data_IF_702056615658
#
_entry.id   IF_702056615658
#
_cell.length_a   1.000
_cell.length_b   1.000
_cell.length_c   1.000
_cell.angle_alpha   90.00
_cell.angle_beta   90.00
_cell.angle_gamma   90.00
#
_symmetry.space_group_name_H-M   'P 1'
#
loop_
_entity.id
_entity.type
_entity.pdbx_description
1 polymer ?
#
# COMPACT_ATOMS: atom_id res chain seq x y z
N UNK A 1 -6.25 -11.68 51.09
CA UNK A 1 -7.35 -11.20 49.98
C UNK A 1 -7.23 -9.89 50.14
N UNK A 2 -6.95 -9.10 49.11
CA UNK A 2 -6.61 -7.86 49.04
C UNK A 2 -7.94 -7.43 48.26
N UNK A 3 -8.97 -6.41 48.86
CA UNK A 3 -10.19 -5.84 48.18
C UNK A 3 -9.68 -4.25 47.22
N UNK A 4 -10.44 -4.32 46.40
CA UNK A 4 -9.48 -2.61 45.38
C UNK A 4 -10.16 -1.40 45.64
N UNK A 5 -9.61 -0.18 45.08
CA UNK A 5 -9.98 1.09 44.56
C UNK A 5 -9.64 1.30 43.47
N UNK A 6 -11.26 1.44 42.54
CA UNK A 6 -10.39 2.39 41.51
C UNK A 6 -10.59 3.77 41.41
N UNK A 7 -10.01 4.52 40.30
CA UNK A 7 -9.91 5.68 40.45
C UNK A 7 -10.76 6.16 39.23
N UNK A 8 -11.83 6.75 39.58
CA UNK A 8 -12.73 7.95 39.03
C UNK A 8 -11.79 8.92 38.64
N UNK A 9 -12.28 9.12 37.34
CA UNK A 9 -11.83 10.19 36.74
C UNK A 9 -12.91 11.32 35.79
N UNK A 10 -13.11 12.39 36.13
CA UNK A 10 -13.73 13.76 36.45
C UNK A 10 -14.15 14.34 35.22
N UNK A 11 -15.81 13.68 34.59
CA UNK A 11 -16.42 14.38 33.74
C UNK A 11 -16.84 16.07 34.18
N UNK A 12 -16.02 16.95 33.12
CA UNK A 12 -16.51 18.56 32.88
C UNK A 12 -16.71 19.20 31.19
N UNK A 13 -18.06 18.86 30.72
CA UNK A 13 -18.57 20.05 30.64
C UNK A 13 -18.47 20.95 29.12
N UNK A 14 -19.28 20.74 28.96
CA UNK A 14 -19.09 21.52 27.53
C UNK A 14 -20.52 22.54 27.38
N UNK A 15 -19.80 23.42 27.13
CA UNK A 15 -20.94 24.83 26.57
C UNK A 15 -20.44 25.38 25.30
N UNK A 16 -21.62 25.96 24.83
CA UNK A 16 -21.22 26.60 23.63
C UNK A 16 -21.29 27.56 23.52
N UNK A 17 -20.79 28.44 22.29
CA UNK A 17 -21.41 29.81 21.18
C UNK A 17 -20.92 29.68 19.82
N UNK A 18 -21.38 28.99 19.26
CA UNK A 18 -22.34 29.89 18.36
C UNK A 18 -21.99 31.07 17.64
N UNK A 19 -21.52 30.39 15.82
CA UNK A 19 -22.02 31.98 15.18
C UNK A 19 -21.38 32.92 14.55
N UNK A 20 -20.99 32.39 13.48
CA UNK A 20 -21.52 33.60 12.31
C UNK A 20 -21.07 32.51 10.46
N UNK A 21 -21.97 32.92 10.08
CA UNK A 21 -22.12 32.35 8.19
C UNK A 21 -21.34 33.74 7.20
N UNK A 22 -21.04 33.71 6.26
CA UNK A 22 -21.49 32.67 5.14
C UNK A 22 -20.54 33.29 3.84
N UNK A 23 -20.31 32.14 3.31
CA UNK A 23 -20.36 32.38 1.70
C UNK A 23 -19.55 31.11 0.86
N UNK A 24 -20.37 30.67 -0.02
CA UNK A 24 -19.92 29.29 -1.02
C UNK A 24 -18.88 29.58 -2.14
N UNK A 25 -18.29 28.27 -1.77
CA UNK A 25 -18.69 27.56 -2.91
C UNK A 25 -18.08 25.84 -2.86
N UNK A 26 -19.00 25.48 -3.77
CA UNK A 26 -18.63 24.09 -3.89
C UNK A 26 -18.01 22.94 -4.31
N UNK A 27 -16.87 22.76 -3.57
CA UNK A 27 -16.25 20.89 -4.17
C UNK A 27 -16.28 20.39 -2.88
N UNK A 28 -17.47 19.32 -3.59
CA UNK A 28 -17.80 17.86 -2.97
C UNK A 28 -16.15 17.54 -2.08
N UNK A 29 -15.81 17.38 -1.05
CA UNK A 29 -14.90 16.89 -0.42
C UNK A 29 -14.61 15.71 -0.48
N UNK A 30 -14.52 14.57 -1.77
CA UNK A 30 -14.03 13.64 -1.73
C UNK A 30 -12.81 13.51 -1.31
N UNK A 31 -13.15 13.22 0.12
CA UNK A 31 -11.50 12.31 0.95
C UNK A 31 -11.07 11.01 0.38
N UNK A 32 -11.45 10.92 -0.92
CA UNK A 32 -10.64 9.24 -1.72
C UNK A 32 -9.66 9.76 -0.68
N UNK A 33 -9.48 7.95 -0.25
CA UNK A 33 -8.21 7.56 0.05
C UNK A 33 -6.94 7.73 -0.71
N UNK A 34 -6.75 8.85 -1.08
CA UNK A 34 -5.07 9.23 -2.04
C UNK A 34 -4.01 8.21 -1.51
N UNK A 35 -3.01 7.67 -1.77
CA UNK A 35 -1.84 7.34 -1.32
C UNK A 35 -1.28 8.24 -1.24
N UNK A 36 -0.50 9.25 -0.13
CA UNK A 36 0.46 10.01 -0.44
C UNK A 36 1.33 10.26 -1.08
N UNK A 37 1.75 11.25 -2.09
CA UNK A 37 2.30 10.71 -3.49
C UNK A 37 3.63 11.47 -3.75
N UNK A 38 4.79 11.48 -4.16
CA UNK A 38 5.77 12.49 -4.37
C UNK A 38 6.00 13.53 -5.63
N UNK A 39 6.47 14.12 -5.86
CA UNK A 39 6.23 14.76 -7.08
C UNK A 39 6.92 13.96 -8.70
N UNK A 40 5.62 13.93 -9.64
CA UNK A 40 6.18 12.96 -10.13
C UNK A 40 6.05 11.07 -9.93
N UNK A 41 5.19 11.08 -8.93
CA UNK A 41 4.54 10.19 -8.62
C UNK A 41 3.49 9.47 -9.26
N UNK A 42 3.43 9.02 -10.04
CA UNK A 42 2.34 8.25 -10.69
C UNK A 42 1.95 6.76 -9.92
N UNK A 43 0.04 6.94 -9.92
CA UNK A 43 0.02 5.37 -9.42
C UNK A 43 -0.68 4.59 -11.08
N UNK A 44 0.07 3.72 -11.11
CA UNK A 44 -0.20 2.53 -12.04
C UNK A 44 -1.31 1.57 -11.83
N UNK A 45 -1.72 1.08 -10.92
CA UNK A 45 -2.64 0.07 -10.84
C UNK A 45 -2.67 0.14 -8.86
N UNK A 46 -4.25 -0.12 -8.38
CA UNK A 46 -4.28 -0.89 -7.69
C UNK A 46 -5.09 -1.77 -7.63
N UNK A 47 -4.80 -2.82 -6.85
CA UNK A 47 -5.57 -4.27 -6.52
C UNK A 47 -5.83 -4.61 -5.00
N UNK A 48 -6.69 -5.24 -4.71
CA UNK A 48 -7.34 -5.91 -3.32
C UNK A 48 -5.78 -7.10 -3.23
N UNK A 49 -6.00 -7.26 -2.25
CA UNK A 49 -5.06 -8.29 -2.08
C UNK A 49 -5.14 -8.81 -0.12
N UNK A 50 -4.51 -10.15 -0.10
CA UNK A 50 -3.97 -10.57 1.11
C UNK A 50 -2.64 -10.50 1.46
N UNK A 51 -2.35 -9.91 2.25
CA UNK A 51 -0.61 -9.64 2.51
C UNK A 51 -0.28 -11.04 3.17
N UNK A 52 0.11 -11.96 3.49
CA UNK A 52 0.62 -12.74 4.43
C UNK A 52 1.87 -12.26 4.98
N UNK A 53 1.47 -11.20 6.40
CA UNK A 53 2.29 -11.10 7.38
C UNK A 53 2.95 -12.51 8.14
N UNK A 54 4.57 -12.02 7.79
CA UNK A 54 4.94 -13.17 8.64
C UNK A 54 4.70 -13.49 10.26
N UNK A 55 4.21 -11.70 10.90
CA UNK A 55 4.04 -12.02 12.93
C UNK A 55 2.98 -12.01 12.65
N UNK A 56 1.98 -11.67 11.79
CA UNK A 56 0.70 -11.41 12.21
C UNK A 56 -0.09 -12.04 11.39
N UNK A 57 0.09 -12.90 10.09
CA UNK A 57 -0.86 -13.66 9.37
C UNK A 57 -1.24 -13.26 8.67
N UNK A 58 -2.36 -13.68 7.66
CA UNK A 58 -3.07 -13.05 6.83
C UNK A 58 -3.85 -11.93 7.05
N UNK A 59 -3.60 -10.71 6.24
CA UNK A 59 -4.27 -8.90 6.45
C UNK A 59 -4.82 -8.64 5.15
N UNK A 60 -6.00 -8.80 4.78
CA UNK A 60 -6.60 -8.36 3.90
C UNK A 60 -6.43 -6.57 3.71
N UNK A 61 -5.83 -6.52 2.53
CA UNK A 61 -5.08 -5.27 2.01
C UNK A 61 -5.70 -4.80 1.19
N UNK A 62 -5.27 -3.25 0.18
CA UNK A 62 -5.25 -2.99 -1.17
C UNK A 62 -4.04 -2.63 -1.37
N UNK A 63 -3.46 -3.00 -2.62
CA UNK A 63 -1.86 -2.44 -2.80
C UNK A 63 -2.12 -1.40 -4.19
N UNK A 64 -1.15 -0.55 -3.72
CA UNK A 64 -0.90 0.30 -4.66
C UNK A 64 0.47 0.26 -5.08
N UNK A 65 0.32 0.35 -6.62
CA UNK A 65 1.46 0.51 -7.77
C UNK A 65 1.83 1.92 -8.20
N UNK A 66 2.85 2.17 -8.16
CA UNK A 66 3.07 3.44 -8.62
C UNK A 66 4.45 3.21 -9.55
N UNK A 67 4.68 4.22 -10.44
CA UNK A 67 6.28 4.54 -10.98
C UNK A 67 7.50 4.32 -10.34
N UNK A 68 7.21 4.24 -8.77
CA UNK A 68 8.14 4.49 -7.45
C UNK A 68 8.13 3.70 -6.37
N UNK A 69 7.20 2.99 -6.11
CA UNK A 69 6.82 2.28 -5.00
C UNK A 69 5.61 1.26 -5.12
N UNK A 70 5.71 0.16 -4.17
CA UNK A 70 4.72 -0.72 -4.13
C UNK A 70 4.30 -0.29 -2.60
N UNK A 71 3.16 0.35 -2.31
CA UNK A 71 2.55 0.85 -1.13
C UNK A 71 1.47 -0.14 -1.05
N UNK A 72 1.03 -0.70 0.20
CA UNK A 72 -0.23 -1.43 1.02
C UNK A 72 -1.15 -0.53 1.92
N UNK A 73 -1.61 -0.58 2.16
CA UNK A 73 -3.02 -0.39 3.31
C UNK A 73 -3.94 -1.39 3.44
N UNK A 74 -3.75 -1.68 4.61
CA UNK A 74 -5.24 -2.56 5.62
C UNK A 74 -5.83 -2.06 5.12
N UNK A 75 -6.85 -2.78 5.00
CA UNK A 75 -8.48 -2.75 4.86
C UNK A 75 -9.32 -3.14 6.06
N UNK A 76 -8.54 -3.93 7.45
CA UNK A 76 -9.10 -4.18 8.11
C UNK A 76 -9.21 -3.47 9.32
N UNK A 77 -10.21 -2.99 10.19
CA UNK A 77 -10.53 -1.96 11.34
C UNK A 77 -8.98 -1.61 11.99
N UNK A 78 -8.73 -3.22 12.60
CA UNK A 78 -7.76 -3.29 13.66
C UNK A 78 -6.79 -3.05 13.78
N UNK A 79 -6.49 -3.40 12.40
CA UNK A 79 -4.85 -3.74 11.70
C UNK A 79 -4.37 -2.00 10.97
N UNK A 80 -3.94 -1.36 11.56
CA UNK A 80 -3.18 -0.11 10.62
C UNK A 80 -1.65 -0.52 10.14
N UNK A 81 -2.13 -1.53 9.73
CA UNK A 81 -0.34 -2.00 8.68
C UNK A 81 -0.45 -1.16 7.23
N UNK A 82 0.92 -0.46 7.07
CA UNK A 82 1.15 0.49 6.10
C UNK A 82 2.63 -0.49 5.68
N UNK A 83 1.96 -0.33 4.54
CA UNK A 83 3.96 -1.39 4.04
C UNK A 83 4.32 -0.23 2.72
N UNK A 84 5.39 0.06 3.04
CA UNK A 84 6.26 1.20 1.94
C UNK A 84 7.44 0.48 1.34
N UNK A 85 7.62 -0.09 0.37
CA UNK A 85 8.40 -0.33 -0.19
C UNK A 85 8.57 -0.03 -1.90
N UNK A 86 9.74 0.75 -2.07
CA UNK A 86 10.26 1.32 -3.47
C UNK A 86 10.73 0.52 -4.11
N UNK A 87 10.36 0.45 -5.41
CA UNK A 87 10.11 -0.69 -6.24
C UNK A 87 11.73 -0.88 -6.49
N UNK A 88 12.53 -0.27 -7.08
CA UNK A 88 14.60 -0.44 -6.81
C UNK A 88 15.01 -1.42 -5.65
N UNK A 89 13.75 -1.69 -4.38
CA UNK A 89 14.56 -2.76 -3.30
C UNK A 89 13.63 -3.99 -4.25
N UNK A 90 13.19 -4.05 -4.71
CA UNK A 90 12.63 -5.50 -5.02
C UNK A 90 13.50 -6.00 -5.74
N UNK A 91 14.42 -7.34 -5.92
CA UNK A 91 15.76 -8.03 -5.97
C UNK A 91 14.60 -9.05 -7.19
N UNK A 92 13.73 -9.16 -6.47
CA UNK A 92 13.09 -10.75 -7.43
C UNK A 92 11.62 -11.01 -7.08
N UNK A 93 10.56 -11.22 -8.50
CA UNK A 93 9.02 -11.09 -8.06
C UNK A 93 9.02 -13.16 -8.95
N UNK A 94 8.46 -13.78 -7.70
CA UNK A 94 8.03 -15.07 -8.12
C UNK A 94 6.40 -15.18 -8.15
N UNK A 95 5.93 -15.89 -8.76
CA UNK A 95 4.65 -16.70 -8.88
C UNK A 95 4.23 -17.89 -8.20
N UNK A 96 3.22 -17.81 -7.37
CA UNK A 96 2.79 -18.80 -6.27
C UNK A 96 1.72 -19.27 -6.61
N UNK A 97 0.96 -20.42 -6.41
CA UNK A 97 0.20 -21.67 -6.86
C UNK A 97 0.03 -21.41 -8.16
N UNK A 98 -1.00 -21.87 -8.94
CA UNK A 98 -1.05 -22.68 -10.34
C UNK A 98 -2.89 -22.51 -9.87
N UNK A 99 -3.25 -23.01 -11.42
CA UNK A 99 -4.67 -23.43 -11.45
C UNK A 99 -5.22 -24.55 -11.03
N UNK A 100 -4.68 -25.01 -10.30
CA UNK A 100 -5.06 -26.40 -9.46
C UNK A 100 -4.32 -26.16 -8.08
N UNK A 101 -4.42 -25.06 -7.65
CA UNK A 101 -3.68 -24.75 -5.87
C UNK A 101 -5.21 -24.80 -5.42
N UNK A 102 -5.25 -25.39 -4.32
CA UNK A 102 -6.51 -25.66 -3.74
C UNK A 102 -6.27 -25.61 -2.29
N UNK A 103 -5.27 -25.05 -1.94
CA UNK A 103 -4.86 -24.25 -0.37
C UNK A 103 -4.90 -22.32 -0.63
N UNK A 104 -5.76 -22.49 0.81
CA UNK A 104 -6.03 -21.08 1.13
C UNK A 104 -4.79 -20.20 0.91
N UNK A 105 -5.05 -19.00 0.22
CA UNK A 105 -3.84 -17.77 0.41
C UNK A 105 -2.78 -18.83 -0.74
N UNK A 106 -2.52 -19.74 -1.07
CA UNK A 106 -1.67 -20.43 -2.14
C UNK A 106 -1.50 -20.16 -3.80
N UNK A 107 -2.36 -18.49 -4.28
CA UNK A 107 -2.59 -18.31 -5.17
C UNK A 107 -2.09 -16.67 -5.44
N UNK A 108 -0.91 -16.16 -5.90
CA UNK A 108 -0.33 -14.96 -5.51
C UNK A 108 0.80 -14.71 -6.13
N UNK A 109 1.42 -13.80 -5.20
CA UNK A 109 2.92 -13.46 -5.56
C UNK A 109 4.12 -13.60 -4.59
N UNK A 110 5.32 -14.21 -4.63
CA UNK A 110 6.31 -14.25 -4.04
C UNK A 110 7.40 -12.89 -3.82
N UNK A 111 7.54 -11.69 -3.84
CA UNK A 111 8.69 -10.63 -4.07
C UNK A 111 10.18 -10.68 -2.67
N UNK A 112 10.95 -11.15 -3.46
CA UNK A 112 12.07 -11.06 -2.22
C UNK A 112 12.99 -9.86 -2.50
N UNK A 113 13.27 -9.01 -1.82
CA UNK A 113 13.50 -8.08 -1.26
C UNK A 113 14.65 -7.68 -1.25
N UNK A 114 15.95 -7.04 -1.07
CA UNK A 114 17.28 -6.51 -1.37
C UNK A 114 17.35 -5.97 0.02
N UNK A 115 16.65 -5.55 0.98
CA UNK A 115 16.79 -5.38 2.63
C UNK A 115 16.59 -6.64 3.92
N UNK A 116 16.96 -7.53 2.40
CA UNK A 116 16.06 -9.35 3.80
C UNK A 116 14.99 -9.51 4.02
N UNK A 117 13.97 -8.72 3.20
CA UNK A 117 12.67 -8.87 3.26
C UNK A 117 12.11 -9.71 2.40
N UNK A 118 11.16 -10.77 2.89
CA UNK A 118 10.17 -11.44 1.61
C UNK A 118 8.51 -10.80 1.83
N UNK A 119 7.96 -10.70 0.84
CA UNK A 119 6.59 -10.32 1.10
C UNK A 119 5.72 -11.01 -0.11
N UNK A 120 5.01 -11.16 0.94
CA UNK A 120 4.03 -12.65 0.40
C UNK A 120 2.36 -11.79 -0.04
N UNK A 121 2.09 -12.01 -1.17
CA UNK A 121 0.37 -11.37 -1.23
C UNK A 121 -0.04 -12.51 -2.06
N UNK A 122 -0.90 -13.36 -1.41
CA UNK A 122 -2.05 -13.58 -2.03
C UNK A 122 -3.54 -13.01 -2.58
N UNK A 123 -3.78 -13.50 -4.04
CA UNK A 123 -4.35 -12.79 -4.55
C UNK A 123 -5.91 -14.06 -5.02
N UNK A 124 -6.88 -12.98 -5.53
CA UNK A 124 -7.72 -13.92 -6.33
C UNK A 124 -7.71 -14.35 -7.50
N UNK A 125 -7.89 -16.19 -7.77
CA UNK A 125 -7.37 -16.87 -8.84
C UNK A 125 -8.70 -16.12 -9.89
N UNK A 126 -9.40 -15.41 -9.84
CA UNK A 126 -10.47 -14.58 -10.84
C UNK A 126 -9.71 -13.57 -11.59
N UNK A 127 -9.80 -13.33 -12.94
CA UNK A 127 -9.73 -12.06 -13.63
C UNK A 127 -8.25 -11.95 -14.18
N UNK A 128 -7.36 -13.11 -14.04
CA UNK A 128 -5.88 -12.97 -14.45
C UNK A 128 -5.04 -11.98 -13.55
N UNK A 129 -5.42 -11.89 -12.12
CA UNK A 129 -4.99 -10.73 -11.15
C UNK A 129 -3.45 -10.59 -10.58
N UNK A 130 -3.17 -12.00 -10.73
CA UNK A 130 -1.72 -12.56 -10.45
C UNK A 130 -0.94 -12.23 -11.86
N UNK A 131 -1.50 -12.47 -13.20
CA UNK A 131 -0.87 -12.39 -14.14
C UNK A 131 -0.53 -11.00 -14.34
N UNK A 132 -1.55 -10.01 -14.82
CA UNK A 132 -1.29 -8.09 -14.71
C UNK A 132 -0.37 -7.62 -13.82
N UNK A 133 -0.90 -8.03 -12.27
CA UNK A 133 0.16 -7.60 -11.04
C UNK A 133 1.51 -7.91 -11.28
N UNK A 134 1.86 -9.15 -11.95
CA UNK A 134 3.25 -9.37 -12.00
C UNK A 134 3.51 -9.15 -12.82
N UNK A 135 3.26 -8.66 -14.70
CA UNK A 135 3.58 -7.88 -15.40
C UNK A 135 3.69 -6.28 -15.19
N UNK A 136 2.77 -5.87 -14.08
CA UNK A 136 3.14 -4.59 -13.83
C UNK A 136 4.61 -4.33 -12.96
N UNK A 137 4.84 -5.28 -12.24
CA UNK A 137 5.67 -4.89 -11.32
C UNK A 137 7.03 -5.21 -12.02
N UNK A 138 7.35 -6.68 -12.56
CA UNK A 138 8.25 -6.57 -13.20
C UNK A 138 8.73 -5.49 -14.12
N UNK A 139 7.75 -5.01 -15.35
CA UNK A 139 7.59 -3.55 -15.80
C UNK A 139 8.92 -2.39 -15.12
N UNK A 140 7.91 -2.48 -13.73
CA UNK A 140 8.25 -0.93 -13.36
C UNK A 140 9.49 -1.03 -12.25
N UNK A 141 9.59 -2.56 -11.35
CA UNK A 141 10.85 -2.60 -10.96
C UNK A 141 11.93 -2.58 -11.36
N UNK A 142 11.96 -3.22 -12.69
CA UNK A 142 13.29 -3.44 -13.78
C UNK A 142 13.34 -2.71 -14.79
N UNK A 143 13.31 -1.58 -14.81
CA UNK A 143 12.53 -0.33 -15.59
C UNK A 143 14.13 -0.14 -16.85
N UNK A 144 15.45 -0.75 -16.66
CA UNK A 144 16.60 -1.21 -17.81
C UNK A 144 16.45 -2.32 -18.24
N UNK A 145 15.68 -3.42 -17.93
CA UNK A 145 15.58 -4.50 -18.49
C UNK A 145 14.20 -4.48 -19.72
N UNK A 146 13.23 -3.12 -18.87
CA UNK A 146 12.20 -3.40 -20.14
C UNK A 146 12.21 -1.82 -21.03
N UNK A 147 13.37 -1.50 -21.23
CA UNK A 147 13.87 -0.31 -21.83
C UNK A 147 12.96 1.21 -21.62
N UNK A 148 12.52 1.14 -20.34
CA UNK A 148 12.00 1.95 -19.99
C UNK A 148 12.66 3.32 -19.30
N UNK A 149 14.10 3.22 -19.68
CA UNK A 149 14.96 3.82 -19.64
C UNK A 149 14.71 5.49 -19.91
N UNK A 150 13.44 5.80 -20.10
CA UNK A 150 13.06 7.31 -19.93
C UNK A 150 12.11 7.41 -18.39
N UNK A 151 12.04 6.81 -17.57
CA UNK A 151 12.21 6.82 -16.16
C UNK A 151 13.54 7.49 -16.35
N UNK A 152 13.94 8.42 -16.27
CA UNK A 152 15.02 9.02 -15.46
C UNK A 152 14.61 8.90 -14.17
N UNK A 153 15.28 7.91 -13.12
CA UNK A 153 15.03 7.41 -12.43
C UNK A 153 15.74 8.34 -11.62
N UNK A 154 14.13 9.68 -11.44
CA UNK A 154 14.83 11.20 -10.60
C UNK A 154 15.19 11.26 -9.35
N UNK A 155 16.10 10.38 -8.78
CA UNK A 155 16.92 10.46 -7.90
C UNK A 155 17.83 11.72 -8.30
N UNK A 156 17.28 13.02 -7.51
CA UNK A 156 17.92 13.58 -7.22
C UNK A 156 19.35 14.16 -7.51
N UNK A 157 19.67 14.48 -8.95
CA UNK A 157 20.35 15.13 -9.80
C UNK A 157 20.34 16.57 -9.93
N UNK A 158 20.65 17.70 -9.31
CA UNK A 158 19.82 18.88 -9.24
C UNK A 158 20.80 19.18 -11.20
N UNK A 159 19.89 19.65 -12.10
CA UNK A 159 20.12 19.92 -13.62
C UNK A 159 21.02 21.06 -13.26
N UNK A 160 22.24 20.39 -14.29
CA UNK A 160 23.25 21.88 -14.36
C UNK A 160 22.91 22.58 -14.78
N UNK A 161 23.36 23.94 -14.40
CA UNK A 161 23.27 25.42 -14.69
C UNK A 161 23.76 25.76 -16.17
N UNK A 162 22.73 25.79 -17.13
CA UNK A 162 23.83 26.22 -18.66
C UNK A 162 24.49 27.11 -18.27
#
# INVERSE_FOLDING_TARGET
>A
MASASASKYNSHSLENESIKKVSQDGVSQDVSETVPRLPGELLITEKEVIYICPFNGPIKGRVYITNYRLYLRSLETDSALILDVPLGVISRIEKMGGATSRGENSYGLDITCKDLRNLRFALKQEGHSRRDMFEILVKHAFPLAHNLANLKLMILLPRPPE
#
